data_IF_708161953411
#
_entry.id   IF_708161953411
#
_cell.length_a   1.000
_cell.length_b   1.000
_cell.length_c   1.000
_cell.angle_alpha   90.00
_cell.angle_beta   90.00
_cell.angle_gamma   90.00
#
_symmetry.space_group_name_H-M   'P 1'
#
loop_
_entity.id
_entity.type
_entity.pdbx_description
1 polymer ?
#
# COMPACT_ATOMS: atom_id res chain seq x y z
N UNK A 1 29.89 9.34 31.60
CA UNK A 1 29.89 8.99 30.46
C UNK A 1 28.61 8.25 30.32
N UNK A 2 27.52 9.07 29.81
CA UNK A 2 26.24 8.73 30.10
C UNK A 2 25.88 7.77 28.55
N UNK A 3 25.85 6.33 28.71
CA UNK A 3 25.66 5.69 27.42
C UNK A 3 24.43 5.96 27.47
N UNK A 4 24.20 6.59 26.28
CA UNK A 4 22.34 6.70 25.67
C UNK A 4 22.25 5.11 25.31
N UNK A 5 21.03 4.20 25.47
CA UNK A 5 20.59 3.70 25.45
C UNK A 5 20.35 3.60 23.99
N UNK A 6 21.24 2.95 22.81
CA UNK A 6 21.40 2.80 21.61
C UNK A 6 19.75 3.13 21.20
N UNK A 7 19.33 4.17 20.47
CA UNK A 7 17.23 3.81 19.50
C UNK A 7 17.52 2.84 18.73
N UNK A 8 19.06 2.28 18.29
CA UNK A 8 18.71 0.86 17.63
C UNK A 8 18.13 -0.86 18.41
N UNK A 9 18.04 -0.46 19.61
CA UNK A 9 17.21 -2.17 20.45
C UNK A 9 15.60 -1.94 20.49
N UNK A 10 14.98 -0.68 20.43
CA UNK A 10 13.54 -1.00 20.28
C UNK A 10 12.75 -1.62 19.33
N UNK A 11 11.97 -2.57 19.62
CA UNK A 11 11.48 -3.86 18.47
C UNK A 11 10.44 -2.85 18.28
N UNK A 12 9.88 -1.97 18.53
CA UNK A 12 8.90 -1.11 17.82
C UNK A 12 9.53 -0.21 16.34
N UNK A 13 11.04 -0.31 16.34
CA UNK A 13 11.46 0.62 14.85
C UNK A 13 11.41 -0.34 14.07
N UNK A 14 11.19 -2.23 13.88
CA UNK A 14 11.26 -2.92 13.28
C UNK A 14 9.74 -3.06 12.57
N UNK A 15 8.55 -2.35 13.17
CA UNK A 15 7.67 -1.85 12.85
C UNK A 15 7.09 -0.74 12.04
N UNK A 16 8.15 0.19 12.03
CA UNK A 16 8.03 1.36 11.61
C UNK A 16 8.53 1.56 10.03
N UNK A 17 7.79 2.28 9.27
CA UNK A 17 8.21 2.17 7.37
C UNK A 17 7.07 3.34 7.15
N UNK A 18 7.52 3.41 6.01
CA UNK A 18 6.97 4.83 5.52
C UNK A 18 5.16 3.95 4.76
N UNK A 19 5.73 2.88 5.20
CA UNK A 19 4.01 2.20 4.21
C UNK A 19 4.12 0.78 5.03
N UNK A 20 2.52 -0.18 4.40
CA UNK A 20 2.50 -1.76 4.89
C UNK A 20 2.18 -2.26 3.86
N UNK A 21 2.66 -3.12 3.45
CA UNK A 21 1.70 -4.45 2.52
C UNK A 21 1.27 -5.27 3.62
N UNK A 22 -0.14 -5.48 3.08
CA UNK A 22 -0.70 -6.78 4.28
C UNK A 22 -1.84 -7.86 3.87
N UNK A 23 -1.42 -8.69 3.71
CA UNK A 23 -2.52 -9.85 3.23
C UNK A 23 -2.45 -11.10 3.83
N UNK A 24 -3.28 -12.18 3.48
CA UNK A 24 -3.32 -13.12 4.32
C UNK A 24 -1.62 -14.02 4.79
N UNK A 25 -1.06 -13.91 3.19
CA UNK A 25 0.06 -14.64 3.75
C UNK A 25 1.80 -13.65 3.48
N UNK A 26 1.03 -12.06 3.46
CA UNK A 26 1.83 -11.54 3.34
C UNK A 26 1.96 -10.11 4.24
N UNK A 27 3.25 -9.77 4.92
CA UNK A 27 3.14 -8.74 6.20
C UNK A 27 4.56 -7.98 5.64
N UNK A 28 4.35 -6.78 5.59
CA UNK A 28 5.72 -6.32 4.94
C UNK A 28 6.03 -4.65 4.87
N UNK A 29 6.77 -4.28 5.59
CA UNK A 29 6.99 -2.99 6.21
C UNK A 29 8.20 -2.31 5.41
N UNK A 30 7.66 -1.44 4.78
CA UNK A 30 8.58 -0.79 4.11
C UNK A 30 9.48 0.84 4.58
N UNK A 31 10.66 0.50 4.41
CA UNK A 31 11.33 1.28 5.52
C UNK A 31 12.45 2.27 3.74
N UNK A 32 11.97 2.00 2.41
CA UNK A 32 12.38 2.49 1.73
C UNK A 32 11.29 3.24 0.48
N UNK A 33 11.89 4.41 -0.46
CA UNK A 33 10.46 4.80 -1.23
C UNK A 33 10.84 3.63 -2.50
N UNK A 34 10.99 2.82 -2.94
CA UNK A 34 11.38 1.41 -3.98
C UNK A 34 10.81 0.60 -3.39
N UNK A 35 9.82 -0.65 -4.11
CA UNK A 35 9.71 -1.80 -3.66
C UNK A 35 9.54 -2.56 -4.56
N UNK A 36 10.68 -3.33 -4.68
CA UNK A 36 10.32 -4.34 -5.78
C UNK A 36 9.47 -5.65 -5.21
N UNK A 37 8.32 -5.83 -6.36
CA UNK A 37 7.51 -7.24 -5.85
C UNK A 37 7.28 -8.10 -6.88
N UNK A 38 7.65 -9.06 -6.57
CA UNK A 38 7.52 -10.25 -7.81
C UNK A 38 7.76 -12.31 -7.46
N UNK A 39 7.92 -12.85 -8.25
CA UNK A 39 8.34 -14.50 -7.86
C UNK A 39 9.83 -14.60 -7.53
N UNK A 40 9.91 -15.89 -6.82
CA UNK A 40 11.07 -15.93 -5.87
C UNK A 40 12.43 -15.92 -7.48
N UNK A 41 13.50 -15.80 -7.37
CA UNK A 41 13.90 -15.92 -8.36
C UNK A 41 15.60 -15.91 -7.60
N UNK A 42 16.42 -16.50 -8.63
CA UNK A 42 17.86 -17.17 -8.29
C UNK A 42 18.70 -15.52 -8.27
N UNK A 43 18.09 -14.24 -9.78
CA UNK A 43 19.54 -13.65 -10.09
C UNK A 43 18.21 -11.95 -10.01
N UNK A 44 17.17 -11.97 -8.96
CA UNK A 44 16.82 -10.72 -9.03
C UNK A 44 16.53 -10.65 -7.74
N UNK A 45 16.91 -9.29 -6.81
CA UNK A 45 16.79 -8.85 -6.17
C UNK A 45 15.28 -8.60 -5.89
N UNK A 46 14.24 -8.74 -4.96
CA UNK A 46 12.97 -8.40 -4.90
C UNK A 46 13.05 -8.18 -3.00
N UNK A 47 12.23 -6.77 -3.02
CA UNK A 47 11.70 -6.68 -1.76
C UNK A 47 10.61 -7.65 -1.02
N UNK A 48 9.78 -7.82 -1.90
CA UNK A 48 8.98 -9.04 -1.56
C UNK A 48 8.26 -9.94 -2.75
N UNK A 49 8.47 -10.81 -1.99
CA UNK A 49 8.13 -12.41 -3.07
C UNK A 49 7.01 -12.89 -2.68
N UNK A 50 6.42 -13.03 -4.02
CA UNK A 50 4.68 -13.07 -3.41
C UNK A 50 4.19 -14.90 -3.71
N UNK A 51 5.74 -15.38 -4.35
CA UNK A 51 5.68 -17.01 -4.27
C UNK A 51 6.63 -17.63 -5.61
N UNK A 52 6.14 -18.93 -6.11
CA UNK A 52 6.94 -19.26 -7.15
C UNK A 52 6.07 -19.60 -8.55
N UNK A 53 4.69 -19.31 -8.20
CA UNK A 53 3.76 -19.28 -9.60
C UNK A 53 3.94 -18.43 -10.42
N UNK A 54 3.96 -19.39 -11.83
CA UNK A 54 4.04 -18.57 -12.93
C UNK A 54 3.32 -17.39 -13.65
N UNK A 55 2.13 -17.14 -13.00
CA UNK A 55 1.26 -16.31 -13.46
C UNK A 55 1.89 -14.76 -12.89
N UNK A 56 2.80 -14.79 -12.09
CA UNK A 56 3.81 -13.55 -11.46
C UNK A 56 5.05 -13.64 -12.17
N UNK A 57 5.49 -12.31 -12.60
CA UNK A 57 6.68 -12.03 -13.00
C UNK A 57 7.65 -12.16 -12.26
N UNK A 58 9.08 -12.28 -12.45
CA UNK A 58 10.05 -12.27 -11.76
C UNK A 58 10.15 -10.86 -11.17
N UNK A 59 9.86 -10.09 -11.99
CA UNK A 59 9.92 -8.63 -11.60
C UNK A 59 8.64 -8.23 -12.14
N UNK A 60 7.14 -8.18 -11.53
CA UNK A 60 5.89 -8.44 -12.04
C UNK A 60 5.06 -6.46 -11.72
N UNK A 61 5.63 -6.26 -10.49
CA UNK A 61 5.53 -4.73 -9.96
C UNK A 61 6.58 -3.93 -9.10
N UNK A 62 6.24 -2.22 -9.36
CA UNK A 62 7.53 -1.72 -8.60
C UNK A 62 6.30 -0.53 -7.92
N UNK A 63 6.30 -0.69 -6.47
CA UNK A 63 5.86 0.63 -5.88
C UNK A 63 7.24 1.69 -5.43
N UNK A 64 6.56 2.27 -5.88
CA UNK A 64 7.79 3.44 -5.45
C UNK A 64 7.13 5.26 -5.04
N UNK A 65 7.39 5.98 -4.70
CA UNK A 65 7.21 6.98 -3.89
C UNK A 65 7.31 8.34 -4.83
N UNK A 66 6.17 8.89 -5.54
CA UNK A 66 7.04 9.76 -7.15
C UNK A 66 6.80 11.15 -5.68
N UNK A 67 8.23 11.56 -5.53
CA UNK A 67 8.84 13.47 -4.92
C UNK A 67 7.80 14.35 -5.14
N UNK A 68 7.63 14.06 -6.91
CA UNK A 68 6.87 15.35 -7.65
C UNK A 68 5.28 15.29 -7.35
N UNK A 69 4.45 14.09 -6.81
CA UNK A 69 3.20 14.59 -7.14
C UNK A 69 2.70 14.19 -4.92
N UNK A 70 3.74 13.98 -4.42
CA UNK A 70 4.14 13.19 -3.07
C UNK A 70 2.81 12.36 -2.89
N UNK A 71 3.08 11.40 -3.63
CA UNK A 71 2.34 10.22 -3.39
C UNK A 71 3.11 9.10 -4.08
N UNK A 72 2.48 7.60 -3.45
CA UNK A 72 2.49 6.85 -4.01
C UNK A 72 1.91 6.17 -5.02
N UNK A 73 2.76 5.37 -6.15
CA UNK A 73 2.56 5.37 -7.23
C UNK A 73 3.17 3.51 -7.94
N UNK A 74 2.00 2.76 -8.23
CA UNK A 74 2.64 1.65 -9.20
C UNK A 74 2.64 1.90 -10.10
N UNK A 75 3.83 0.73 -10.62
CA UNK A 75 3.59 0.22 -12.15
C UNK A 75 4.11 -0.55 -12.13
N UNK A 76 3.16 -1.12 -12.97
CA UNK A 76 2.87 -2.89 -13.40
C UNK A 76 3.55 -3.31 -14.70
N UNK A 77 4.31 -4.32 -14.40
CA UNK A 77 5.55 -4.91 -15.58
C UNK A 77 5.39 -6.16 -16.25
N UNK A 78 4.00 -6.76 -14.59
CA UNK A 78 4.20 -8.17 -15.45
C UNK A 78 3.19 -8.63 -16.55
N UNK A 79 2.92 -9.68 -17.33
CA UNK A 79 2.02 -9.68 -18.25
C UNK A 79 0.69 -9.76 -18.09
N UNK A 80 0.38 -10.50 -16.88
CA UNK A 80 -0.75 -10.66 -16.29
C UNK A 80 -1.20 -9.24 -15.76
N UNK A 81 -0.57 -8.23 -15.87
CA UNK A 81 -0.89 -7.20 -15.05
C UNK A 81 -0.89 -7.16 -13.36
N UNK A 82 -1.84 -6.44 -12.84
CA UNK A 82 -2.22 -5.52 -11.56
C UNK A 82 -3.27 -5.11 -11.26
N UNK A 83 -4.61 -5.81 -10.23
CA UNK A 83 -5.57 -5.12 -10.01
C UNK A 83 -5.23 -4.44 -8.96
N UNK A 84 -5.86 -3.20 -8.98
CA UNK A 84 -6.03 -2.78 -7.90
C UNK A 84 -7.39 -2.18 -8.24
N UNK A 85 -8.00 -1.99 -6.64
CA UNK A 85 -9.39 -1.70 -6.13
C UNK A 85 -10.43 -1.85 -7.65
N UNK A 86 -10.53 -3.42 -8.11
CA UNK A 86 -11.58 -4.16 -9.04
C UNK A 86 -10.19 -3.48 -10.39
N UNK A 87 -9.67 -2.71 -10.62
CA UNK A 87 -9.65 -2.08 -12.29
C UNK A 87 -7.92 -3.22 -12.62
N UNK A 88 -8.22 -3.76 -13.26
CA UNK A 88 -6.86 -3.93 -14.15
C UNK A 88 -6.19 -3.31 -15.12
N UNK A 89 -4.48 -3.62 -14.88
CA UNK A 89 -3.59 -2.82 -15.34
C UNK A 89 -3.07 -3.40 -15.99
N UNK A 90 -2.65 -3.85 -17.29
CA UNK A 90 -2.07 -3.97 -18.19
C UNK A 90 -0.98 -3.85 -18.69
N UNK A 91 0.48 -4.56 -19.04
CA UNK A 91 1.09 -3.45 -19.53
C UNK A 91 0.80 -3.76 -21.44
N UNK A 92 0.49 -2.56 -21.94
CA UNK A 92 0.12 -2.45 -23.38
C UNK A 92 1.20 -2.62 -24.28
N UNK A 93 1.47 -3.05 -25.12
CA UNK A 93 1.91 -3.24 -26.71
C UNK A 93 3.43 -2.84 -25.78
N UNK A 94 4.02 -3.42 -25.32
CA UNK A 94 5.08 -3.92 -24.40
C UNK A 94 5.78 -2.23 -23.31
N UNK A 95 4.67 -1.31 -23.39
CA UNK A 95 5.41 -0.74 -22.20
C UNK A 95 4.44 -1.25 -20.88
N UNK A 96 5.14 -0.39 -19.89
CA UNK A 96 4.81 -0.94 -18.39
C UNK A 96 3.28 -0.02 -18.03
N UNK A 97 2.37 -0.14 -17.13
CA UNK A 97 1.41 0.42 -17.26
C UNK A 97 1.76 1.67 -15.15
N UNK A 98 2.18 2.42 -15.63
CA UNK A 98 2.90 3.69 -15.08
C UNK A 98 1.51 4.93 -14.57
N UNK A 99 2.66 4.82 -13.48
CA UNK A 99 1.51 6.20 -12.57
C UNK A 99 0.32 5.25 -11.96
N UNK A 100 0.21 4.24 -11.39
CA UNK A 100 -1.41 4.22 -11.29
C UNK A 100 -0.90 4.37 -9.53
N UNK A 101 -1.88 5.37 -9.13
CA UNK A 101 -1.95 6.26 -7.72
C UNK A 101 -2.28 5.45 -6.42
N UNK A 102 -1.54 5.05 -5.86
CA UNK A 102 -1.86 3.93 -4.34
C UNK A 102 -2.26 4.96 -3.32
N UNK A 103 -3.53 4.42 -2.72
CA UNK A 103 -3.89 5.40 -1.29
C UNK A 103 -3.97 3.91 -0.11
N UNK A 104 -4.01 4.86 1.13
CA UNK A 104 -4.06 3.89 1.97
C UNK A 104 -5.38 3.02 1.86
N UNK A 105 -5.70 1.68 2.40
CA UNK A 105 -6.42 0.90 2.20
C UNK A 105 -6.92 -0.31 0.99
N UNK A 106 -5.81 0.63 -0.49
CA UNK A 106 -5.95 0.01 -1.57
C UNK A 106 -5.76 -1.49 -1.42
N UNK A 107 -6.68 -1.80 -2.03
CA UNK A 107 -6.81 -3.48 -2.17
C UNK A 107 -6.10 -4.00 -3.69
N UNK A 108 -5.06 -4.44 -3.97
CA UNK A 108 -3.96 -5.07 -4.60
C UNK A 108 -4.10 -6.63 -4.42
N UNK A 109 -4.24 -6.87 -6.07
CA UNK A 109 -4.35 -8.16 -6.83
C UNK A 109 -3.12 -8.52 -7.56
N UNK A 110 -2.33 -9.63 -7.14
CA UNK A 110 -1.24 -9.91 -8.56
C UNK A 110 -1.15 -11.40 -8.16
N UNK A 111 -1.64 -11.65 -9.62
CA UNK A 111 -1.79 -13.33 -9.99
C UNK A 111 -3.44 -14.09 -8.94
N UNK A 112 -2.72 -15.29 -7.82
CA UNK A 112 -3.43 -15.60 -7.04
C UNK A 112 -3.29 -14.75 -5.54
N UNK A 113 -2.51 -13.81 -5.61
CA UNK A 113 -1.98 -13.41 -4.33
C UNK A 113 -2.97 -11.85 -4.06
N UNK A 114 -3.35 -11.79 -2.57
CA UNK A 114 -3.87 -10.34 -2.70
C UNK A 114 -3.44 -9.95 -1.14
N UNK A 115 -2.94 -8.10 -1.62
CA UNK A 115 -3.01 -7.82 0.02
C UNK A 115 -3.44 -5.87 0.00
N UNK A 116 -3.45 -5.58 1.02
CA UNK A 116 -3.79 -4.12 1.21
C UNK A 116 -2.45 -3.35 0.93
N UNK A 117 -2.33 -2.20 0.83
CA UNK A 117 -1.26 -0.69 0.66
C UNK A 117 -2.03 0.17 1.78
N UNK A 118 -0.84 -0.07 2.67
CA UNK A 118 -1.44 0.91 4.16
C UNK A 118 -0.18 2.14 4.14
N UNK A 119 -0.77 2.92 4.33
CA UNK A 119 -0.06 4.67 4.95
C UNK A 119 -0.16 4.45 6.69
N UNK A 120 0.69 4.82 6.90
CA UNK A 120 0.94 5.33 8.59
C UNK A 120 0.00 6.65 8.42
N UNK A 121 -1.05 6.55 9.59
CA UNK A 121 -2.18 6.96 9.99
C UNK A 121 -2.05 8.32 9.94
N UNK A 122 -0.94 9.35 9.93
CA UNK A 122 -0.68 10.62 9.60
C UNK A 122 -1.01 11.11 8.09
N UNK A 123 -0.27 10.41 6.85
CA UNK A 123 -0.36 10.29 6.13
C UNK A 123 -1.71 9.61 4.96
N UNK A 124 -2.71 8.81 6.35
CA UNK A 124 -4.05 8.61 6.00
C UNK A 124 -5.18 9.89 5.21
N UNK A 125 -5.55 10.16 3.79
CA UNK A 125 -6.68 11.20 3.78
C UNK A 125 -7.49 10.89 5.29
N UNK A 126 -7.85 12.15 5.68
CA UNK A 126 -9.09 12.05 6.82
C UNK A 126 -10.17 11.85 6.33
N UNK A 127 -10.76 10.51 7.49
CA UNK A 127 -12.07 10.03 6.68
C UNK A 127 -13.36 10.67 6.68
N UNK A 128 -14.38 10.84 5.37
CA UNK A 128 -14.86 12.07 5.42
C UNK A 128 -16.04 11.93 6.78
N UNK A 129 -15.89 12.61 7.68
CA UNK A 129 -16.50 12.40 9.10
C UNK A 129 -17.72 12.09 8.53
N UNK A 130 -18.55 11.19 9.36
CA UNK A 130 -19.96 11.08 8.99
C UNK A 130 -20.27 12.12 9.68
N UNK A 131 -21.34 12.77 8.74
CA UNK A 131 -22.19 13.80 9.36
C UNK A 131 -22.75 13.60 10.75
N UNK A 132 -22.40 14.32 11.42
CA UNK A 132 -23.31 13.90 13.01
C UNK A 132 -24.76 13.48 12.85
N UNK A 133 -25.85 12.98 12.77
CA UNK A 133 -27.06 12.93 12.91
C UNK A 133 -27.27 14.83 13.50
N UNK A 134 -28.13 15.12 12.78
CA UNK A 134 -28.50 16.62 12.46
C UNK A 134 -29.92 16.10 14.15
N UNK A 135 -29.32 16.53 15.19
CA UNK A 135 -30.33 16.62 16.38
C UNK A 135 -31.51 17.60 16.03
N UNK A 136 -32.38 16.29 16.16
CA UNK A 136 -34.03 17.35 15.91
C UNK A 136 -34.38 18.30 17.16
N UNK A 137 -34.15 19.41 17.21
CA UNK A 137 -34.92 20.03 18.38
C UNK A 137 -36.11 19.71 18.61
N UNK A 138 -36.68 19.71 20.12
CA UNK A 138 -38.06 19.13 20.63
C UNK A 138 -38.71 20.56 20.14
N UNK A 139 -39.89 20.87 19.90
CA UNK A 139 -40.73 21.85 19.51
C UNK A 139 -41.59 21.33 21.26
N UNK A 140 -41.57 22.71 21.84
CA UNK A 140 -42.02 22.86 23.20
C UNK A 140 -43.40 23.62 22.27
N UNK A 141 -44.67 22.55 22.78
CA UNK A 141 -45.85 23.40 22.48
C UNK A 141 -46.35 24.27 23.31
N UNK A 142 -46.44 25.85 23.13
CA UNK A 142 -47.47 26.84 23.72
C UNK A 142 -48.31 26.75 23.68
N UNK A 143 -48.76 26.29 25.11
CA UNK A 143 -50.14 26.37 26.24
C UNK A 143 -51.00 27.70 25.87
N UNK A 144 -52.33 27.71 25.97
CA UNK A 144 -52.49 28.69 26.10
C UNK A 144 -52.90 29.49 27.42
#
# INVERSE_FOLDING_TARGET
MEEQPALSDDPRLERCGFCKLYGPELEFYSKRYDIQIGRRSKSTKLDVVLGDNMNISRTHATIEYSFERGAWEMTALGKNGVTVQGTLYTPADGQPATGIALHSQDYIQIGDKSFYFLLPRSQARPAPALAAPAAKRPRVPLAC
#
